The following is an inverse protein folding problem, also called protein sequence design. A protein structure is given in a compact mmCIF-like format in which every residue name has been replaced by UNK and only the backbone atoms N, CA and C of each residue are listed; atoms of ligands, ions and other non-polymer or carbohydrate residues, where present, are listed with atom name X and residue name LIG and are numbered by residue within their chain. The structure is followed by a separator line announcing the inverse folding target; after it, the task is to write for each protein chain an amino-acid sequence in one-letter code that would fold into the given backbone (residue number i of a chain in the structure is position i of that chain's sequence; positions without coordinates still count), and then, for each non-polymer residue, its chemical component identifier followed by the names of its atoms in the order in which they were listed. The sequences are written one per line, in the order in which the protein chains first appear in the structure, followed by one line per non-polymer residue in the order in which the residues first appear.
data_IF_437598504636
#
_entry.id   IF_437598504636
#
_cell.length_a   1.000
_cell.length_b   1.000
_cell.length_c   1.000
_cell.angle_alpha   90.00
_cell.angle_beta   90.00
_cell.angle_gamma   90.00
#
_symmetry.space_group_name_H-M   'P 1'
#
loop_
_entity.id
_entity.type
_entity.pdbx_description
1 polymer ?
#
# COMPACT_ATOMS: atom_id res chain seq x y z
N UNK A 1 -0.98 25.04 -21.70
CA UNK A 1 -0.28 24.82 -20.18
C UNK A 1 -1.13 23.13 -20.67
N UNK A 2 -0.02 22.47 -20.63
CA UNK A 2 -0.28 20.28 -20.56
C UNK A 2 -0.56 20.61 -18.94
N UNK A 3 -2.06 19.60 -18.57
CA UNK A 3 -2.01 19.55 -17.38
C UNK A 3 -0.68 18.25 -16.96
N UNK A 4 -0.38 18.25 -16.13
CA UNK A 4 0.93 17.27 -15.60
C UNK A 4 -0.11 16.14 -14.66
N UNK A 5 -0.44 15.10 -14.69
CA UNK A 5 -1.44 14.17 -13.65
C UNK A 5 -0.26 13.31 -12.98
N UNK A 6 0.46 13.38 -13.27
CA UNK A 6 2.18 12.52 -12.04
C UNK A 6 1.47 13.35 -10.56
N UNK A 7 1.68 14.37 -10.18
CA UNK A 7 1.09 14.76 -8.71
C UNK A 7 0.31 14.27 -8.49
N UNK A 8 -0.93 14.51 -9.36
CA UNK A 8 -2.56 14.03 -9.21
C UNK A 8 -2.28 11.97 -8.45
N UNK A 9 -1.48 11.48 -9.54
CA UNK A 9 -1.58 10.02 -9.57
C UNK A 9 -0.85 9.79 -8.15
N UNK A 10 0.07 10.33 -8.03
CA UNK A 10 0.98 10.04 -6.38
C UNK A 10 -0.05 9.84 -4.98
N UNK A 11 -0.91 11.35 -5.12
CA UNK A 11 -2.03 11.63 -4.09
C UNK A 11 -2.92 10.60 -3.90
N UNK A 12 -3.41 10.04 -5.06
CA UNK A 12 -4.45 9.14 -5.17
C UNK A 12 -3.95 7.92 -4.96
N UNK A 13 -2.79 7.27 -5.14
CA UNK A 13 -2.54 5.87 -4.38
C UNK A 13 -1.18 6.36 -3.31
N UNK A 14 -0.97 7.06 -2.40
CA UNK A 14 -0.57 7.48 -1.29
C UNK A 14 -1.73 7.82 -0.05
N UNK A 15 -2.95 8.16 -0.43
CA UNK A 15 -3.41 8.59 0.54
C UNK A 15 -4.40 7.74 1.11
N UNK A 16 -4.66 6.89 0.19
CA UNK A 16 -5.35 5.28 1.33
C UNK A 16 -4.41 4.23 1.70
N UNK A 17 -2.98 4.57 1.67
CA UNK A 17 -1.95 4.25 3.02
C UNK A 17 -2.13 5.14 3.88
N UNK A 18 -2.11 6.47 3.65
CA UNK A 18 -2.33 7.41 4.71
C UNK A 18 -3.06 6.66 5.84
N UNK A 19 -4.40 6.63 4.76
CA UNK A 19 -5.87 5.87 6.21
C UNK A 19 -5.31 4.96 6.51
N UNK A 20 -5.26 3.93 5.92
CA UNK A 20 -4.55 2.72 5.94
C UNK A 20 -3.51 2.68 8.03
N UNK A 21 -3.04 3.64 7.78
CA UNK A 21 -1.86 3.74 8.90
C UNK A 21 -2.49 4.26 10.02
N UNK A 22 -3.44 5.43 9.43
CA UNK A 22 -4.08 6.19 10.66
C UNK A 22 -4.91 5.59 11.62
N UNK A 23 -5.81 4.01 10.67
CA UNK A 23 -6.52 3.24 11.69
C UNK A 23 -5.48 2.08 12.79
N UNK A 24 -4.40 2.05 12.37
CA UNK A 24 -3.30 0.84 13.18
C UNK A 24 -2.76 1.83 14.00
N UNK A 25 -2.66 3.59 13.90
CA UNK A 25 -2.23 4.51 15.07
C UNK A 25 -2.78 4.07 16.81
N UNK A 26 -3.92 3.86 16.59
CA UNK A 26 -4.94 3.86 18.54
C UNK A 26 -4.35 2.84 19.00
N UNK A 27 -4.65 1.88 17.84
CA UNK A 27 -3.81 0.46 18.56
C UNK A 27 -2.36 0.06 18.86
N UNK A 28 -1.55 0.95 18.05
CA UNK A 28 0.01 0.95 18.38
C UNK A 28 0.55 1.99 19.23
N UNK A 29 -0.37 3.30 19.69
CA UNK A 29 0.00 4.00 20.99
C UNK A 29 -0.96 3.11 22.27
N UNK A 30 -1.83 2.46 22.27
CA UNK A 30 -1.95 1.17 23.15
C UNK A 30 -0.56 0.62 23.89
N UNK A 31 0.01 -0.03 22.63
CA UNK A 31 0.92 -1.28 22.99
C UNK A 31 2.30 -0.62 23.47
N UNK A 32 2.82 0.33 22.77
CA UNK A 32 3.47 1.87 23.48
C UNK A 32 3.34 2.04 24.70
N UNK A 33 1.71 2.52 25.40
CA UNK A 33 1.70 2.62 26.49
C UNK A 33 2.10 1.41 27.88
N UNK A 34 1.62 0.51 27.53
CA UNK A 34 1.52 -0.81 28.03
C UNK A 34 2.55 -2.01 27.43
N UNK A 35 4.09 -1.19 27.11
CA UNK A 35 5.40 -1.53 27.01
C UNK A 35 5.49 -2.89 26.54
N UNK A 36 4.39 -3.16 25.69
CA UNK A 36 4.34 -4.41 24.38
C UNK A 36 5.40 -4.78 24.33
N UNK A 37 6.64 -6.02 24.36
CA UNK A 37 6.92 -6.38 23.32
C UNK A 37 6.60 -6.93 21.87
N UNK A 38 7.44 -6.01 20.78
CA UNK A 38 7.50 -6.06 19.49
C UNK A 38 7.50 -7.25 18.88
N UNK A 39 7.59 -7.81 18.17
CA UNK A 39 7.90 -8.72 17.31
C UNK A 39 7.88 -8.94 15.80
N UNK A 40 8.62 -9.01 15.00
CA UNK A 40 8.34 -9.02 13.63
C UNK A 40 7.57 -10.01 12.87
N UNK A 41 6.23 -10.41 12.73
CA UNK A 41 5.78 -10.92 11.84
C UNK A 41 6.25 -11.16 10.38
N UNK A 42 6.85 -12.05 10.09
CA UNK A 42 7.47 -11.53 8.96
C UNK A 42 6.50 -12.99 7.35
N UNK A 43 5.47 -13.48 8.06
CA UNK A 43 4.59 -14.14 7.51
C UNK A 43 3.19 -12.78 6.96
N UNK A 44 3.23 -11.96 7.38
CA UNK A 44 1.95 -10.64 7.05
C UNK A 44 3.33 -10.13 6.47
N UNK A 45 4.17 -9.85 6.96
CA UNK A 45 4.94 -9.09 5.64
C UNK A 45 4.70 -9.74 4.01
N UNK A 46 5.17 -11.11 3.75
CA UNK A 46 5.34 -11.61 2.68
C UNK A 46 3.93 -12.03 1.95
N UNK A 47 2.89 -12.41 2.63
CA UNK A 47 1.71 -12.63 2.24
C UNK A 47 0.84 -11.58 2.46
N UNK A 48 1.03 -10.41 2.92
CA UNK A 48 -0.15 -9.68 3.04
C UNK A 48 0.82 -8.24 2.15
N UNK A 49 1.74 -7.65 2.84
CA UNK A 49 2.33 -6.28 2.32
C UNK A 49 3.05 -6.29 1.21
N UNK A 50 3.62 -7.57 0.52
CA UNK A 50 4.30 -7.56 -0.66
C UNK A 50 3.64 -7.68 -1.66
N UNK A 51 2.05 -8.43 -1.98
CA UNK A 51 1.23 -8.22 -2.78
C UNK A 51 0.50 -7.02 -2.96
N UNK A 52 0.19 -6.42 -1.75
CA UNK A 52 -0.68 -5.29 -1.60
C UNK A 52 0.37 -4.17 -2.16
N UNK A 53 1.53 -4.11 -1.84
CA UNK A 53 2.48 -3.59 -2.26
C UNK A 53 2.89 -3.62 -3.63
N UNK A 54 2.96 -4.98 -4.28
CA UNK A 54 2.99 -4.88 -5.79
C UNK A 54 1.70 -4.13 -6.71
N UNK A 55 0.25 -4.41 -6.05
CA UNK A 55 -0.97 -3.66 -6.56
C UNK A 55 -0.64 -2.27 -6.95
N UNK A 56 -0.32 -1.32 -5.62
CA UNK A 56 0.26 -0.34 -5.88
C UNK A 56 1.57 0.37 -6.89
N UNK A 57 2.45 -0.24 -6.77
CA UNK A 57 3.74 -0.28 -7.61
C UNK A 57 3.42 -0.15 -9.49
N UNK A 58 1.88 -1.33 -9.47
CA UNK A 58 1.72 -1.57 -11.17
C UNK A 58 0.71 -0.55 -11.14
N UNK A 59 -0.10 -0.29 -10.41
CA UNK A 59 -0.73 1.46 -10.74
C UNK A 59 -0.36 2.30 -10.48
N UNK A 60 1.09 2.72 -10.57
CA UNK A 60 1.82 4.13 -10.39
C UNK A 60 3.01 3.95 -11.52
N UNK A 61 3.08 2.71 -11.93
CA UNK A 61 4.28 2.40 -13.01
C UNK A 61 3.81 2.67 -14.62
N UNK A 62 2.79 2.56 -14.97
CA UNK A 62 2.42 3.29 -16.57
C UNK A 62 2.21 4.84 -16.26
N UNK A 63 2.60 5.59 -15.49
CA UNK A 63 2.39 7.20 -15.55
C UNK A 63 3.70 7.72 -14.89
N UNK A 64 4.58 6.72 -14.81
CA UNK A 64 5.70 6.98 -15.15
C UNK A 64 6.72 7.70 -16.04
N UNK A 65 6.67 8.53 -16.68
CA UNK A 65 7.65 8.72 -18.54
C UNK A 65 8.90 8.16 -18.41
N UNK A 66 8.91 6.92 -18.71
CA UNK A 66 10.13 6.24 -18.50
C UNK A 66 10.00 5.58 -20.46
N UNK A 67 11.28 6.11 -21.04
CA UNK A 67 11.69 5.59 -22.41
C UNK A 67 11.82 4.22 -22.45
N UNK A 68 11.45 3.25 -21.47
CA UNK A 68 11.54 1.76 -20.97
C UNK A 68 10.20 1.46 -21.95
N UNK A 69 10.41 0.87 -23.36
CA UNK A 69 9.09 0.16 -23.77
C UNK A 69 8.62 -1.11 -22.61
N UNK A 70 8.70 -1.34 -22.25
CA UNK A 70 8.33 -1.99 -21.21
C UNK A 70 6.81 -3.01 -21.58
N UNK A 71 6.93 -4.36 -22.37
CA UNK A 71 5.69 -5.11 -22.56
C UNK A 71 4.87 -5.02 -21.36
N UNK A 72 3.86 -4.73 -20.62
CA UNK A 72 2.92 -3.97 -19.72
C UNK A 72 2.00 -4.69 -20.17
N UNK A 73 1.42 -5.99 -20.03
CA UNK A 73 -0.15 -6.73 -20.40
C UNK A 73 -0.81 -5.93 -20.38
N UNK A 74 -1.55 -5.58 -21.52
CA UNK A 74 -2.84 -4.99 -21.85
C UNK A 74 -4.03 -5.26 -20.73
N UNK A 75 -4.30 -6.15 -20.48
CA UNK A 75 -5.10 -6.48 -19.26
C UNK A 75 -4.60 -5.81 -18.30
N UNK A 76 -3.46 -5.95 -18.02
CA UNK A 76 -2.99 -4.99 -16.54
C UNK A 76 -2.90 -3.80 -16.30
N UNK A 77 -2.79 -3.26 -17.81
CA UNK A 77 -2.81 -1.88 -18.01
C UNK A 77 -4.50 -1.21 -18.39
N UNK A 78 -5.21 -2.32 -19.16
CA UNK A 78 -6.36 -1.93 -18.94
C UNK A 78 -7.45 -1.85 -17.53
N UNK A 79 -7.00 -2.77 -16.80
CA UNK A 79 -6.97 -2.64 -14.90
C UNK A 79 -7.07 -1.71 -14.50
N UNK A 80 -5.91 -0.97 -14.67
CA UNK A 80 -4.83 0.02 -13.31
C UNK A 80 -5.15 1.15 -14.20
N UNK A 81 -5.23 1.20 -15.49
CA UNK A 81 -5.33 2.84 -15.80
C UNK A 81 -7.09 3.07 -16.47
N UNK A 82 -7.65 2.27 -16.76
CA UNK A 82 -8.76 2.38 -16.68
C UNK A 82 -9.84 2.10 -15.82
N UNK A 83 -9.76 0.43 -14.97
CA UNK A 83 -10.89 -0.14 -14.27
C UNK A 83 -10.99 0.89 -13.03
N UNK A 84 -11.62 0.15 -12.49
CA UNK A 84 -12.41 0.78 -10.84
C UNK A 84 -11.02 1.42 -9.98
N UNK A 85 -10.93 1.94 -9.45
CA UNK A 85 -9.76 2.28 -8.73
C UNK A 85 -10.20 2.16 -7.32
N UNK A 86 -11.45 1.27 -7.01
CA UNK A 86 -11.27 0.41 -6.02
C UNK A 86 -10.48 -0.80 -5.40
N UNK A 87 -9.53 -1.55 -6.11
CA UNK A 87 -8.70 -2.82 -5.93
C UNK A 87 -7.29 -1.37 -5.32
N UNK A 88 -6.78 -0.48 -5.72
CA UNK A 88 -5.78 0.25 -5.56
C UNK A 88 -6.38 0.92 -4.27
N UNK A 89 -7.13 1.60 -4.23
CA UNK A 89 -7.08 2.11 -2.92
C UNK A 89 -7.67 1.11 -1.25
N UNK A 90 -8.24 -0.13 -1.55
CA UNK A 90 -8.46 -1.25 -0.41
C UNK A 90 -7.04 -1.64 -0.75
N UNK A 91 -6.19 -1.89 -1.46
CA UNK A 91 -4.86 -2.58 -1.46
C UNK A 91 -3.77 -1.48 -1.06
N UNK A 92 -3.71 -0.24 -1.17
CA UNK A 92 -3.13 1.03 -0.11
C UNK A 92 -3.62 0.96 1.07
N UNK A 93 -5.01 0.92 1.88
CA UNK A 93 -5.35 0.91 3.07
C UNK A 93 -5.09 -0.59 3.61
N UNK A 94 -4.88 -1.44 3.00
CA UNK A 94 -4.78 -2.87 3.56
C UNK A 94 -2.90 -3.02 3.80
N UNK A 95 -2.48 -2.05 3.21
CA UNK A 95 -0.55 -1.98 2.83
C UNK A 95 -0.36 -1.22 3.65
N UNK A 96 -0.91 0.42 4.21
CA UNK A 96 -0.20 0.83 4.86
C UNK A 96 -1.37 0.02 6.59
N UNK A 97 -2.14 -0.19 6.90
CA UNK A 97 -1.92 -0.98 8.26
C UNK A 97 -1.42 -1.98 8.18
N UNK A 98 -1.14 -2.98 7.34
CA UNK A 98 -0.47 -4.01 7.61
C UNK A 98 1.33 -3.84 7.80
N UNK A 99 1.64 -3.06 7.55
CA UNK A 99 3.26 -1.97 7.53
C UNK A 99 3.60 -1.95 9.05
N UNK A 100 2.75 -1.40 9.45
CA UNK A 100 2.58 -1.29 10.95
C UNK A 100 2.07 -1.89 12.35
N UNK A 101 1.34 -3.36 11.28
CA UNK A 101 0.92 -4.69 12.18
C UNK A 101 1.79 -5.99 12.48
N UNK A 102 2.72 -5.70 11.21
CA UNK A 102 3.92 -6.66 10.94
C UNK A 102 4.63 -6.26 12.55
N UNK A 103 4.63 -5.36 12.95
CA UNK A 103 5.12 -4.65 14.54
C UNK A 103 3.90 -5.50 15.31
N UNK A 104 4.15 -6.93 15.65
CA UNK A 104 3.04 -7.61 16.37
C UNK A 104 3.73 -7.39 18.07
N UNK A 105 2.63 -7.61 18.33
CA UNK A 105 2.85 -8.23 19.88
C UNK A 105 2.87 -9.33 19.71
N UNK A 106 3.43 -9.78 21.16
CA UNK A 106 3.82 -11.12 21.37
C UNK A 106 3.14 -11.74 22.20
N UNK A 107 2.05 -12.27 21.60
CA UNK A 107 0.70 -13.25 22.51
C UNK A 107 1.19 -14.30 22.46
N UNK A 108 2.16 -14.46 23.97
CA UNK A 108 1.97 -15.69 24.41
C UNK A 108 0.98 -15.59 25.49
N UNK A 109 -0.16 -16.70 24.92
CA UNK A 109 -1.33 -17.17 25.75
C UNK A 109 -0.46 -17.72 26.85
#
# INVERSE_FOLDING_TARGET
MQFNFFPLTIYMYTYPIAIGILMRIPKLLMEIKYKIPWKFDWIRLVAIAIPTFFIILLSILPHIDTDINMPFPEFWFNLFAYGSPFVQQVAGIVLGYTILDVLKENQNQ
#
